data_IF_674041787424
#
_entry.id   IF_674041787424
#
_cell.length_a   1.000
_cell.length_b   1.000
_cell.length_c   1.000
_cell.angle_alpha   90.00
_cell.angle_beta   90.00
_cell.angle_gamma   90.00
#
_symmetry.space_group_name_H-M   'P 1'
#
loop_
_entity.id
_entity.type
_entity.pdbx_description
1 polymer ?
#
# COMPACT_ATOMS: atom_id res chain seq x y z
N UNK A 1 -22.82 -10.04 -1.35
CA UNK A 1 -21.70 -10.28 -1.65
C UNK A 1 -20.81 -8.91 -1.85
N UNK A 2 -19.79 -8.23 -1.39
CA UNK A 2 -18.89 -7.30 -1.75
C UNK A 2 -18.37 -7.00 -3.02
N UNK A 3 -18.20 -6.48 -4.19
CA UNK A 3 -18.16 -5.92 -5.67
C UNK A 3 -16.55 -6.24 -5.51
N UNK A 4 -16.21 -7.27 -6.34
CA UNK A 4 -14.79 -7.39 -6.58
C UNK A 4 -14.35 -6.02 -7.36
N UNK A 5 -13.07 -5.21 -6.76
CA UNK A 5 -12.39 -4.05 -7.08
C UNK A 5 -11.22 -4.01 -7.80
N UNK A 6 -10.65 -5.22 -7.71
CA UNK A 6 -9.10 -5.64 -8.28
C UNK A 6 -9.38 -7.11 -8.11
N UNK A 7 -8.91 -7.49 -9.42
CA UNK A 7 -8.52 -8.59 -10.11
C UNK A 7 -7.20 -9.04 -10.68
N UNK A 8 -6.63 -9.48 -10.21
CA UNK A 8 -5.21 -9.76 -10.64
C UNK A 8 -4.85 -11.24 -11.17
N UNK A 9 -4.84 -11.83 -12.18
CA UNK A 9 -4.43 -13.15 -12.16
C UNK A 9 -3.49 -13.46 -13.54
N UNK A 10 -2.37 -14.32 -12.88
CA UNK A 10 -1.03 -14.36 -13.73
C UNK A 10 0.22 -13.79 -13.76
N UNK A 11 0.07 -12.49 -13.07
CA UNK A 11 0.31 -11.16 -13.38
C UNK A 11 2.14 -11.46 -13.58
N UNK A 12 2.84 -11.14 -14.87
CA UNK A 12 4.09 -11.27 -14.99
C UNK A 12 4.80 -9.87 -15.20
N UNK A 13 5.48 -9.68 -14.35
CA UNK A 13 6.70 -8.63 -14.61
C UNK A 13 8.28 -8.75 -14.61
N UNK A 14 9.20 -8.02 -15.90
CA UNK A 14 10.61 -8.08 -15.39
C UNK A 14 10.98 -6.66 -15.87
N UNK A 15 12.24 -6.22 -15.36
CA UNK A 15 12.40 -4.57 -15.46
C UNK A 15 13.32 -5.08 -16.72
N UNK A 16 13.41 -4.22 -17.51
CA UNK A 16 14.57 -4.10 -18.67
C UNK A 16 16.42 -3.68 -18.03
N UNK A 17 16.97 -4.49 -18.32
CA UNK A 17 18.66 -4.27 -17.90
C UNK A 17 19.32 -4.25 -19.12
N UNK A 18 20.43 -2.65 -18.94
CA UNK A 18 20.72 -2.54 -20.12
C UNK A 18 22.28 -3.65 -20.21
N UNK A 19 22.06 -4.35 -21.63
CA UNK A 19 23.01 -5.15 -21.51
C UNK A 19 23.13 -6.48 -20.78
N UNK A 20 21.96 -6.94 -20.16
CA UNK A 20 21.83 -8.61 -19.55
C UNK A 20 20.48 -8.67 -19.56
N UNK A 21 20.28 -9.80 -19.33
CA UNK A 21 19.00 -10.55 -19.28
C UNK A 21 17.88 -9.49 -18.16
N UNK A 22 16.61 -9.38 -18.82
CA UNK A 22 15.36 -8.76 -17.99
C UNK A 22 15.39 -9.38 -16.13
N UNK A 23 15.56 -8.15 -15.35
CA UNK A 23 15.37 -9.07 -14.00
C UNK A 23 13.90 -9.08 -13.84
N UNK A 24 13.33 -10.47 -13.82
CA UNK A 24 12.06 -10.92 -13.52
C UNK A 24 11.48 -10.39 -11.78
N UNK A 25 10.90 -10.17 -11.55
CA UNK A 25 10.34 -9.23 -10.75
C UNK A 25 8.74 -10.10 -9.60
N UNK A 26 8.09 -9.96 -11.28
CA UNK A 26 6.54 -11.11 -10.68
C UNK A 26 6.47 -12.38 -11.35
N UNK A 27 6.08 -13.28 -11.08
CA UNK A 27 6.48 -14.43 -12.33
C UNK A 27 5.24 -15.35 -11.89
N UNK A 28 4.09 -14.63 -12.08
CA UNK A 28 2.57 -15.07 -11.85
C UNK A 28 1.57 -15.32 -10.73
N UNK A 29 1.65 -13.88 -10.29
CA UNK A 29 0.72 -13.20 -9.16
C UNK A 29 -0.66 -12.98 -9.19
N UNK A 30 -1.24 -13.60 -8.57
CA UNK A 30 -2.95 -13.91 -8.36
C UNK A 30 -2.93 -13.02 -7.11
N UNK A 31 -3.95 -12.12 -7.37
CA UNK A 31 -4.60 -11.63 -6.24
C UNK A 31 -5.75 -10.65 -6.17
N UNK A 32 -7.23 -10.64 -5.67
CA UNK A 32 -8.30 -10.49 -5.35
C UNK A 32 -8.35 -9.48 -4.00
N UNK A 33 -8.44 -8.19 -4.41
CA UNK A 33 -9.47 -7.15 -3.07
C UNK A 33 -11.03 -7.08 -3.72
N UNK A 34 -12.11 -6.92 -2.61
CA UNK A 34 -13.02 -6.76 -2.99
C UNK A 34 -13.59 -4.84 -2.36
N UNK A 35 -14.59 -4.59 -2.66
CA UNK A 35 -15.12 -3.43 -1.72
C UNK A 35 -15.31 -3.36 -0.36
N UNK A 36 -14.49 -2.41 -0.02
CA UNK A 36 -14.82 -2.30 1.61
C UNK A 36 -13.41 -3.00 2.60
N UNK A 37 -12.56 -3.81 1.81
CA UNK A 37 -11.67 -4.87 2.14
C UNK A 37 -10.13 -4.13 2.26
N UNK A 38 -9.77 -4.63 3.49
CA UNK A 38 -8.05 -3.88 3.99
C UNK A 38 -7.51 -5.41 3.74
N UNK A 39 -6.34 -5.49 2.69
CA UNK A 39 -5.59 -6.35 2.76
C UNK A 39 -3.82 -5.71 2.99
N UNK A 40 -3.27 -6.18 3.84
CA UNK A 40 -2.05 -5.99 3.87
C UNK A 40 -0.75 -6.76 3.12
N UNK A 41 -0.01 -6.14 2.57
CA UNK A 41 0.82 -6.93 1.51
C UNK A 41 1.78 -6.98 1.95
N UNK A 42 2.89 -8.14 2.83
CA UNK A 42 3.63 -8.54 3.57
C UNK A 42 4.82 -9.23 2.17
N UNK A 43 6.43 -9.24 2.39
CA UNK A 43 7.20 -9.39 2.25
C UNK A 43 8.60 -8.74 2.11
N UNK A 44 9.41 -9.62 1.92
CA UNK A 44 11.04 -9.60 1.70
C UNK A 44 11.01 -8.06 0.84
N UNK A 45 11.95 -7.19 1.33
CA UNK A 45 13.00 -5.91 0.23
C UNK A 45 12.97 -6.82 -1.32
N UNK A 46 12.53 -5.86 -2.23
CA UNK A 46 12.82 -6.79 -3.47
C UNK A 46 12.00 -8.32 -3.96
N UNK A 47 10.09 -8.51 -2.92
CA UNK A 47 9.96 -9.56 -3.62
C UNK A 47 8.65 -8.80 -4.48
N UNK A 48 8.33 -7.78 -4.90
CA UNK A 48 7.63 -6.65 -5.75
C UNK A 48 6.35 -6.49 -5.56
N UNK A 49 6.45 -6.11 -4.36
CA UNK A 49 5.34 -5.36 -3.93
C UNK A 49 5.05 -3.77 -4.44
N UNK A 50 6.19 -2.86 -3.89
CA UNK A 50 5.90 -1.69 -4.82
C UNK A 50 5.32 -1.90 -6.14
N UNK A 51 6.02 -2.77 -7.02
CA UNK A 51 5.87 -3.09 -8.70
C UNK A 51 4.91 -3.60 -8.63
N UNK A 52 3.96 -4.27 -8.06
CA UNK A 52 2.81 -4.75 -7.92
C UNK A 52 1.62 -3.58 -7.90
N UNK A 53 1.76 -2.75 -6.71
CA UNK A 53 1.27 -1.89 -6.65
C UNK A 53 1.18 -0.30 -7.92
N UNK A 54 2.50 -0.82 -8.36
CA UNK A 54 2.65 0.28 -9.80
C UNK A 54 1.84 -0.41 -10.88
N UNK A 55 2.06 -1.50 -11.59
CA UNK A 55 1.00 -2.36 -12.16
C UNK A 55 -0.39 -2.37 -11.94
N UNK A 56 -1.12 -2.43 -11.09
CA UNK A 56 -2.55 -2.31 -10.52
C UNK A 56 -2.67 -0.80 -10.85
N UNK A 57 -2.49 0.38 -10.32
CA UNK A 57 -2.24 1.75 -10.23
C UNK A 57 -2.20 1.86 -12.33
N UNK A 58 -1.82 0.91 -13.02
CA UNK A 58 -1.63 1.70 -14.33
C UNK A 58 -0.20 2.15 -14.50
N UNK A 59 0.92 3.07 -13.82
CA UNK A 59 1.80 3.49 -13.93
C UNK A 59 2.96 2.33 -14.78
N UNK A 60 2.81 0.97 -14.53
CA UNK A 60 3.35 0.49 -15.24
C UNK A 60 2.68 -0.62 -16.16
N UNK A 61 3.40 -1.30 -17.57
CA UNK A 61 2.49 -2.41 -18.42
C UNK A 61 2.96 -3.68 -17.70
N UNK A 62 2.11 -4.54 -17.60
CA UNK A 62 1.86 -5.98 -17.74
C UNK A 62 2.61 -6.62 -18.45
N UNK A 63 3.29 -7.55 -18.51
CA UNK A 63 4.06 -8.50 -19.58
C UNK A 63 3.39 -9.67 -19.87
N UNK A 64 2.66 -10.54 -18.68
CA UNK A 64 1.97 -11.22 -19.20
C UNK A 64 0.67 -11.13 -17.83
N UNK A 65 -0.25 -12.63 -18.03
CA UNK A 65 -1.34 -12.02 -17.08
C UNK A 65 -2.63 -11.00 -17.37
N UNK A 66 -3.14 -10.56 -16.59
CA UNK A 66 -4.54 -9.51 -16.34
C UNK A 66 -5.03 -8.54 -15.15
N UNK A 67 -5.07 -7.71 -15.46
CA UNK A 67 -5.26 -7.04 -14.27
C UNK A 67 -6.80 -6.51 -14.31
N UNK A 68 -7.55 -6.70 -13.80
CA UNK A 68 -8.96 -5.65 -13.81
C UNK A 68 -9.03 -4.96 -12.84
N UNK A 69 -9.82 -4.09 -12.91
CA UNK A 69 -10.36 -2.74 -12.02
C UNK A 69 -12.12 -2.73 -11.97
N UNK A 70 -12.68 -2.84 -10.93
CA UNK A 70 -14.19 -2.67 -10.94
C UNK A 70 -14.96 -3.45 -11.92
N UNK A 71 -14.37 -4.51 -12.24
CA UNK A 71 -14.63 -5.63 -13.48
C UNK A 71 -14.15 -5.41 -14.29
N UNK A 72 -13.49 -4.65 -15.24
CA UNK A 72 -13.26 -4.08 -16.64
C UNK A 72 -11.82 -4.08 -16.56
N UNK A 73 -11.10 -4.60 -17.44
CA UNK A 73 -9.60 -4.44 -17.93
C UNK A 73 -9.18 -3.38 -17.59
N UNK A 74 -7.71 -3.53 -17.59
CA UNK A 74 -7.19 -1.94 -16.61
C UNK A 74 -6.97 -1.31 -18.04
N UNK A 75 -6.36 -1.73 -19.40
CA UNK A 75 -5.97 -0.81 -20.41
C UNK A 75 -7.17 -0.48 -20.98
N UNK A 76 -8.82 -0.51 -20.41
CA UNK A 76 -9.80 -0.06 -20.90
C UNK A 76 -10.36 1.62 -20.46
N UNK A 77 -9.18 1.88 -18.94
CA UNK A 77 -9.48 3.08 -18.69
C UNK A 77 -8.64 4.24 -19.18
N UNK A 78 -8.92 4.98 -19.68
CA UNK A 78 -8.33 6.49 -19.61
C UNK A 78 -7.44 6.79 -18.50
N UNK A 79 -6.50 7.50 -18.22
CA UNK A 79 -5.48 8.24 -17.16
C UNK A 79 -6.59 8.66 -16.37
N UNK A 80 -7.22 10.20 -16.56
CA UNK A 80 -8.42 10.88 -15.99
C UNK A 80 -9.63 9.47 -15.34
N UNK A 81 -10.12 8.72 -16.50
CA UNK A 81 -10.82 7.94 -15.61
C UNK A 81 -10.21 6.80 -14.47
N UNK A 82 -9.10 6.70 -14.54
CA UNK A 82 -8.54 5.46 -13.16
C UNK A 82 -8.09 6.14 -12.25
N UNK A 83 -7.59 7.61 -12.71
CA UNK A 83 -7.34 8.74 -11.31
C UNK A 83 -8.31 9.19 -10.76
N UNK A 84 -9.69 9.05 -11.20
CA UNK A 84 -11.04 9.26 -10.41
C UNK A 84 -10.90 8.45 -9.57
N UNK A 85 -10.91 7.29 -9.62
CA UNK A 85 -11.39 6.03 -8.90
C UNK A 85 -10.19 5.05 -7.82
N UNK A 86 -8.82 5.51 -8.25
CA UNK A 86 -7.47 4.96 -7.92
C UNK A 86 -6.65 6.15 -7.20
N UNK A 87 -6.74 5.91 -6.01
CA UNK A 87 -5.44 6.75 -5.36
C UNK A 87 -4.10 5.64 -5.17
N UNK A 88 -3.46 6.77 -4.92
CA UNK A 88 -1.56 5.90 -4.83
C UNK A 88 -1.02 6.98 -3.42
N UNK A 89 -0.90 6.15 -2.64
CA UNK A 89 0.06 7.09 -1.25
C UNK A 89 1.70 6.20 -1.61
N UNK A 90 2.63 6.97 -2.51
CA UNK A 90 4.22 6.45 -2.94
C UNK A 90 4.82 6.43 -1.36
N UNK A 91 5.90 5.51 -1.14
CA UNK A 91 6.69 5.41 0.08
C UNK A 91 7.39 7.14 0.36
N UNK A 92 7.75 7.39 -1.09
CA UNK A 92 8.29 8.89 -0.59
C UNK A 92 7.62 9.38 -1.75
N UNK A 93 7.24 10.94 -1.27
CA UNK A 93 6.59 11.97 -1.18
C UNK A 93 6.95 13.42 -0.98
N UNK A 94 7.80 14.01 -1.70
CA UNK A 94 8.30 15.64 -1.05
C UNK A 94 7.20 16.32 -1.22
N UNK A 95 6.55 17.01 -0.29
CA UNK A 95 5.61 17.94 -0.58
C UNK A 95 6.40 19.31 -0.79
N UNK A 96 5.83 19.93 -1.91
CA UNK A 96 6.77 21.45 -2.54
C UNK A 96 6.65 22.49 -1.31
N UNK A 97 7.89 23.20 -1.13
CA UNK A 97 7.73 24.67 -0.45
C UNK A 97 7.18 25.36 -1.08
N UNK A 98 6.60 26.29 -0.21
CA UNK A 98 5.99 27.64 -0.22
C UNK A 98 4.27 27.03 -0.45
N UNK A 99 3.85 26.27 -0.41
CA UNK A 99 2.18 25.57 -0.36
C UNK A 99 1.70 25.46 1.31
N UNK A 100 0.54 26.27 1.30
CA UNK A 100 -0.32 25.98 2.52
C UNK A 100 -0.78 24.54 2.42
N UNK A 101 -0.84 23.54 3.45
CA UNK A 101 -1.77 21.94 3.52
C UNK A 101 -3.01 22.14 2.70
N UNK A 102 -3.50 23.36 2.81
CA UNK A 102 -5.18 23.33 2.22
C UNK A 102 -4.63 22.84 0.26
N UNK A 103 -3.73 24.06 0.30
CA UNK A 103 -3.36 24.25 -1.16
C UNK A 103 -3.02 22.88 -2.21
N UNK A 104 -2.19 21.61 -1.08
CA UNK A 104 -1.82 20.59 -1.53
C UNK A 104 -2.64 19.80 -1.32
N UNK A 105 -3.68 19.75 -0.76
CA UNK A 105 -4.88 18.61 -0.61
C UNK A 105 -5.78 18.97 -1.57
N UNK A 106 -5.80 20.36 -2.23
CA UNK A 106 -6.63 20.73 -3.38
C UNK A 106 -6.01 20.17 -4.65
N UNK A 107 -4.76 19.87 -4.86
CA UNK A 107 -4.21 19.65 -6.13
C UNK A 107 -4.39 17.71 -5.82
N UNK A 108 -5.15 17.12 -4.77
CA UNK A 108 -5.69 15.84 -5.10
C UNK A 108 -6.74 16.03 -5.95
N UNK A 109 -7.50 16.93 -6.12
CA UNK A 109 -8.50 17.05 -6.72
C UNK A 109 -9.05 16.96 -8.23
N UNK A 110 -7.26 17.43 -8.94
CA UNK A 110 -6.40 17.37 -10.39
C UNK A 110 -7.42 16.56 -11.61
N UNK A 111 -7.84 15.26 -10.87
CA UNK A 111 -8.42 14.39 -11.75
C UNK A 111 -10.37 15.44 -12.16
N UNK A 112 -10.52 15.54 -10.91
CA UNK A 112 -12.15 16.16 -11.12
C UNK A 112 -12.23 17.65 -11.89
N UNK A 113 -10.96 18.29 -11.51
CA UNK A 113 -10.73 19.35 -11.99
C UNK A 113 -11.17 19.71 -13.93
N UNK A 114 -12.72 20.41 -13.86
CA UNK A 114 -12.81 21.37 -15.19
C UNK A 114 -11.92 22.26 -15.64
N UNK A 115 -11.14 22.21 -16.20
CA UNK A 115 -9.94 23.26 -16.47
C UNK A 115 -10.65 24.38 -16.67
N UNK A 116 -11.34 24.87 -16.84
CA UNK A 116 -11.92 26.03 -16.82
C UNK A 116 -11.85 27.38 -15.45
N UNK A 117 -12.27 27.03 -14.92
CA UNK A 117 -12.83 27.81 -13.93
C UNK A 117 -12.60 28.21 -12.29
N UNK A 118 -11.15 27.23 -12.24
CA UNK A 118 -11.17 27.08 -10.63
C UNK A 118 -11.52 26.24 -9.90
N UNK A 119 -11.42 26.00 -8.36
CA UNK A 119 -11.98 24.91 -8.03
C UNK A 119 -13.58 25.16 -7.81
N UNK A 120 -14.48 23.80 -7.65
CA UNK A 120 -15.93 24.27 -7.49
C UNK A 120 -16.11 24.21 -6.14
N UNK A 121 -17.41 24.59 -5.71
CA UNK A 121 -17.41 24.29 -4.18
C UNK A 121 -17.42 23.12 -3.39
N UNK A 122 -18.02 22.02 -4.72
CA UNK A 122 -17.85 20.12 -4.72
C UNK A 122 -16.53 19.93 -4.34
N UNK A 123 -15.30 20.74 -5.00
CA UNK A 123 -13.98 20.62 -4.52
C UNK A 123 -13.54 21.10 -3.27
N UNK A 124 -13.92 21.97 -2.72
CA UNK A 124 -13.37 22.80 -1.90
C UNK A 124 -14.26 22.00 -0.45
N UNK A 125 -15.40 21.36 -0.62
CA UNK A 125 -15.99 20.57 0.14
C UNK A 125 -15.24 19.11 0.27
N UNK A 126 -14.85 18.35 -1.46
CA UNK A 126 -14.08 17.27 -0.86
C UNK A 126 -12.67 17.46 0.08
N UNK A 127 -12.09 18.98 -0.02
CA UNK A 127 -11.08 18.87 0.73
C UNK A 127 -11.17 19.10 2.32
N UNK A 128 -11.91 19.70 2.62
CA UNK A 128 -12.25 20.14 3.59
C UNK A 128 -12.51 18.61 4.16
N UNK A 129 -13.42 17.72 4.02
CA UNK A 129 -13.65 16.33 4.02
C UNK A 129 -12.31 15.08 4.22
N UNK A 130 -11.34 15.54 2.99
CA UNK A 130 -10.16 14.87 3.23
C UNK A 130 -9.54 15.49 4.24
N UNK A 131 -9.04 16.27 4.79
CA UNK A 131 -8.77 17.04 5.75
C UNK A 131 -8.90 16.45 7.31
N UNK A 132 -10.14 16.58 7.28
CA UNK A 132 -11.27 16.13 8.78
C UNK A 132 -10.82 14.27 8.57
N UNK A 133 -11.17 13.74 7.64
CA UNK A 133 -10.53 12.02 7.47
C UNK A 133 -9.29 12.00 7.64
N UNK A 134 -8.37 12.32 7.81
CA UNK A 134 -7.14 12.73 7.52
C UNK A 134 -6.37 13.20 9.09
N UNK A 135 -7.32 13.65 9.72
CA UNK A 135 -6.77 13.89 11.05
C UNK A 135 -5.90 15.01 10.75
N UNK A 136 -6.31 16.10 9.69
CA UNK A 136 -5.05 17.33 9.01
C UNK A 136 -6.59 18.58 9.45
N UNK A 137 -7.17 18.63 9.55
CA UNK A 137 -7.41 19.89 9.21
C UNK A 137 -7.06 20.80 10.15
N UNK A 138 -6.75 20.67 11.28
CA UNK A 138 -5.92 21.83 12.36
C UNK A 138 -4.26 22.34 11.55
N UNK A 139 -4.04 21.91 10.54
CA UNK A 139 -2.85 21.61 9.54
C UNK A 139 -3.24 22.87 8.32
N UNK A 140 -4.42 23.20 8.35
CA UNK A 140 -4.70 23.87 6.65
C UNK A 140 -4.15 24.95 6.30
N UNK A 141 -3.63 25.77 7.67
CA UNK A 141 -3.14 27.30 7.01
C UNK A 141 -1.65 26.71 7.22
N UNK A 142 -1.11 25.78 7.55
CA UNK A 142 0.31 26.01 7.79
C UNK A 142 0.67 25.56 6.58
N UNK A 143 2.19 26.45 6.31
CA UNK A 143 2.99 25.66 5.00
C UNK A 143 3.62 24.28 5.29
N UNK A 144 4.06 23.97 4.07
CA UNK A 144 4.24 22.26 4.02
C UNK A 144 5.70 22.32 4.93
N UNK A 145 6.27 23.39 4.91
CA UNK A 145 7.56 23.18 4.86
C UNK A 145 7.84 23.08 7.06
N UNK A 146 7.03 23.46 7.32
CA UNK A 146 6.21 23.37 9.38
C UNK A 146 5.95 22.48 9.31
N UNK A 147 5.43 21.35 8.78
CA UNK A 147 5.02 20.09 9.05
C UNK A 147 6.28 19.12 9.40
N UNK A 148 6.07 18.18 10.50
CA UNK A 148 6.25 17.42 11.24
C UNK A 148 6.67 16.06 10.62
N UNK A 149 7.24 15.17 10.67
CA UNK A 149 6.80 13.78 9.75
C UNK A 149 6.19 13.26 9.73
N UNK A 150 5.19 13.33 11.04
CA UNK A 150 3.83 12.66 11.08
C UNK A 150 2.69 13.30 11.15
N UNK A 151 2.71 14.76 10.94
CA UNK A 151 1.92 15.67 10.32
C UNK A 151 1.84 15.67 8.64
N UNK A 152 3.41 15.69 8.37
CA UNK A 152 3.22 15.63 6.45
C UNK A 152 2.62 14.50 6.48
N UNK A 153 2.70 13.27 6.71
CA UNK A 153 2.10 11.71 6.21
C UNK A 153 0.37 12.04 6.30
N UNK A 154 0.01 12.55 7.51
CA UNK A 154 -1.39 13.15 7.40
C UNK A 154 -1.87 14.07 6.30
N UNK A 155 -1.26 14.71 5.88
CA UNK A 155 -1.19 15.83 4.58
C UNK A 155 -1.18 14.88 3.53
N UNK A 156 -0.13 13.94 3.03
CA UNK A 156 -0.36 13.06 2.26
C UNK A 156 -1.56 12.17 2.08
N UNK A 157 -1.95 11.67 2.99
CA UNK A 157 -3.19 11.09 3.28
C UNK A 157 -4.16 11.45 2.88
N UNK A 158 -4.72 12.70 3.34
CA UNK A 158 -5.68 13.57 3.02
C UNK A 158 -5.59 14.46 1.34
N UNK A 159 -4.28 14.56 0.80
CA UNK A 159 -3.78 14.46 -0.69
C UNK A 159 -4.83 13.20 -1.33
N UNK A 160 -4.14 11.78 -1.03
CA UNK A 160 -5.49 10.89 -1.42
C UNK A 160 -6.58 10.69 -1.50
N UNK A 161 -7.44 10.84 -0.40
CA UNK A 161 -8.56 11.02 -0.08
C UNK A 161 -8.93 12.33 -0.50
N UNK A 162 -8.78 13.31 -1.06
CA UNK A 162 -9.15 14.68 -1.87
C UNK A 162 -9.82 13.54 -3.11
N UNK A 163 -9.17 12.68 -3.63
CA UNK A 163 -9.59 12.39 -5.13
C UNK A 163 -10.63 11.18 -4.73
N UNK A 164 -11.52 11.32 -3.74
CA UNK A 164 -12.66 10.79 -3.20
C UNK A 164 -12.34 9.10 -3.87
N UNK A 165 -11.07 8.14 -3.96
CA UNK A 165 -10.91 7.04 -4.49
C UNK A 165 -11.77 6.35 -3.83
N UNK A 166 -12.46 4.86 -4.72
CA UNK A 166 -12.93 3.39 -4.63
C UNK A 166 -12.13 2.71 -4.31
N UNK A 167 -10.21 2.54 -4.87
CA UNK A 167 -8.99 1.95 -3.95
C UNK A 167 -8.06 2.78 -4.08
N UNK A 168 -7.75 2.74 -2.57
CA UNK A 168 -6.43 2.95 -2.39
C UNK A 168 -5.00 1.72 -2.37
N UNK A 169 -4.32 2.76 -2.73
CA UNK A 169 -3.17 1.82 -2.66
C UNK A 169 -2.11 2.63 -1.61
N UNK A 170 -1.31 2.01 -0.78
CA UNK A 170 -0.68 2.28 -0.16
C UNK A 170 0.78 1.84 0.06
N UNK A 171 1.85 2.45 -0.14
CA UNK A 171 3.32 1.92 -0.78
C UNK A 171 4.04 2.40 0.76
N UNK A 172 4.12 1.40 1.89
CA UNK A 172 4.79 1.68 3.30
C UNK A 172 4.34 3.07 3.71
N UNK A 173 2.98 3.23 4.15
CA UNK A 173 2.55 4.51 4.88
C UNK A 173 3.11 5.11 6.18
N UNK A 174 3.24 3.84 6.88
CA UNK A 174 3.86 3.96 7.91
C UNK A 174 5.48 3.96 8.50
N UNK A 175 5.83 4.18 7.25
CA UNK A 175 7.53 4.09 7.33
C UNK A 175 7.69 5.66 8.18
N UNK A 176 8.96 5.53 8.52
CA UNK A 176 9.14 6.45 9.25
C UNK A 176 8.69 7.57 10.07
N UNK A 177 7.16 6.86 10.72
CA UNK A 177 6.46 7.44 11.78
C UNK A 177 7.04 6.72 13.07
N UNK A 178 6.75 6.91 14.21
CA UNK A 178 6.64 6.50 15.29
C UNK A 178 5.59 5.71 15.63
N UNK A 179 5.16 4.78 16.73
CA UNK A 179 4.56 3.81 16.99
C UNK A 179 3.20 4.66 16.98
N UNK A 180 2.55 5.87 17.89
CA UNK A 180 1.96 6.46 17.69
C UNK A 180 1.04 6.77 16.39
N UNK A 181 1.79 7.76 15.59
CA UNK A 181 1.25 8.44 14.66
C UNK A 181 1.21 6.55 13.56
N UNK A 182 1.96 5.50 13.60
CA UNK A 182 1.06 4.46 12.80
C UNK A 182 0.37 3.91 13.33
N UNK A 183 -0.41 3.79 14.70
CA UNK A 183 -1.31 3.32 14.73
C UNK A 183 -2.54 4.40 14.56
N UNK A 184 -2.45 5.71 14.63
CA UNK A 184 -3.40 6.68 14.26
C UNK A 184 -3.70 6.67 12.70
N UNK A 185 -3.07 6.90 12.13
CA UNK A 185 -2.69 6.22 10.28
C UNK A 185 -3.48 5.15 10.15
N UNK A 186 -3.33 3.81 10.74
CA UNK A 186 -4.28 2.98 10.45
C UNK A 186 -5.00 2.57 10.62
N UNK A 187 -5.41 3.72 12.16
CA UNK A 187 -7.21 3.36 12.66
C UNK A 187 -7.46 4.24 11.61
N UNK A 188 -7.10 5.56 11.30
CA UNK A 188 -7.82 6.59 9.93
C UNK A 188 -8.66 5.86 8.93
N UNK A 189 -7.54 5.05 8.29
CA UNK A 189 -7.56 4.57 7.30
C UNK A 189 -8.54 3.20 7.69
N UNK A 190 -8.74 2.67 8.48
CA UNK A 190 -9.60 1.48 8.76
C UNK A 190 -10.68 2.03 8.86
N UNK A 191 -11.26 3.23 9.54
CA UNK A 191 -12.67 4.19 9.59
C UNK A 191 -12.95 4.57 8.51
N UNK A 192 -12.16 4.67 6.91
CA UNK A 192 -12.79 5.48 6.41
C UNK A 192 -12.89 4.08 5.26
N UNK A 193 -12.47 3.28 5.44
CA UNK A 193 -12.91 1.80 4.65
C UNK A 193 -14.32 1.35 5.28
N UNK A 194 -14.61 1.33 6.17
CA UNK A 194 -15.85 1.12 7.05
C UNK A 194 -16.64 1.80 6.88
N UNK A 195 -16.32 3.34 6.56
CA UNK A 195 -17.83 4.22 6.29
C UNK A 195 -17.78 4.69 4.75
N UNK A 196 -16.79 4.56 3.89
CA UNK A 196 -17.03 4.72 2.35
C UNK A 196 -16.89 3.50 1.65
N UNK A 197 -16.73 2.21 2.44
CA UNK A 197 -16.43 1.47 1.34
C UNK A 197 -15.10 0.78 0.49
N UNK A 198 -14.39 1.51 1.21
CA UNK A 198 -12.93 1.92 0.07
C UNK A 198 -12.25 0.67 0.46
N UNK A 199 -12.08 -0.17 -0.84
CA UNK A 199 -10.91 -0.77 -0.68
C UNK A 199 -9.71 -0.64 -0.73
N UNK A 200 -8.41 -1.17 0.10
CA UNK A 200 -7.23 -0.38 0.46
C UNK A 200 -6.60 -1.91 0.11
N UNK A 201 -5.43 -1.76 -0.85
CA UNK A 201 -4.60 -2.30 -0.64
C UNK A 201 -2.87 -1.68 0.41
N UNK A 202 -2.73 -2.20 1.14
CA UNK A 202 -1.27 -1.46 1.95
C UNK A 202 -0.17 -2.43 1.85
N UNK A 203 0.96 -2.09 1.49
CA UNK A 203 2.20 -2.35 1.78
C UNK A 203 2.95 -1.88 3.13
N UNK A 204 2.69 -3.51 4.21
CA UNK A 204 3.34 -2.77 5.38
C UNK A 204 4.78 -3.77 5.63
N UNK A 205 5.28 -2.93 6.36
CA UNK A 205 6.83 -4.05 7.00
C UNK A 205 6.67 -4.59 7.90
N UNK A 206 6.05 -3.74 9.29
CA UNK A 206 5.81 -4.49 10.75
C UNK A 206 4.43 -5.50 10.62
N UNK A 207 4.98 -6.78 11.13
CA UNK A 207 4.20 -8.04 10.97
C UNK A 207 2.87 -7.65 12.42
N UNK A 208 3.49 -7.07 13.46
CA UNK A 208 2.39 -7.06 14.56
C UNK A 208 1.48 -5.83 13.79
N UNK A 209 1.82 -4.54 13.47
CA UNK A 209 0.95 -3.92 12.67
C UNK A 209 -0.53 -4.50 11.84
N UNK A 210 0.35 -5.20 10.90
CA UNK A 210 -0.18 -6.09 9.99
C UNK A 210 -1.40 -6.27 10.38
N UNK A 211 -1.10 -8.03 11.63
CA UNK A 211 -1.84 -8.42 12.71
C UNK A 211 -2.88 -7.74 13.42
N UNK A 212 -2.60 -6.44 13.67
CA UNK A 212 -3.89 -5.65 14.38
C UNK A 212 -4.20 -4.99 13.48
N UNK A 213 -4.01 -4.41 12.76
CA UNK A 213 -4.59 -3.96 11.70
C UNK A 213 -5.83 -4.40 10.47
N UNK A 214 -4.82 -5.45 9.73
CA UNK A 214 -5.53 -6.04 8.59
C UNK A 214 -6.33 -7.33 8.67
N UNK A 215 -7.28 -7.42 8.06
CA UNK A 215 -8.13 -8.35 8.25
C UNK A 215 -7.55 -9.68 7.30
N UNK A 216 -7.41 -9.18 6.56
CA UNK A 216 -6.37 -10.42 4.97
C UNK A 216 -5.23 -9.69 5.08
N UNK A 217 -4.40 -10.91 4.89
CA UNK A 217 -2.63 -10.52 4.57
C UNK A 217 -2.29 -11.52 3.41
N UNK A 218 -2.10 -10.79 2.41
CA UNK A 218 -1.39 -11.45 1.65
C UNK A 218 0.41 -11.28 1.53
N UNK A 219 0.94 -12.49 1.46
CA UNK A 219 2.51 -12.77 1.72
C UNK A 219 3.34 -13.02 0.29
N UNK A 220 3.76 -12.04 -0.14
CA UNK A 220 4.31 -11.83 -1.81
C UNK A 220 6.08 -12.32 -1.18
N UNK A 221 6.37 -13.36 -1.74
CA UNK A 221 7.57 -13.62 -1.95
C UNK A 221 8.19 -14.23 -3.45
N UNK A 222 9.54 -13.87 -3.45
CA UNK A 222 10.18 -14.18 -4.87
C UNK A 222 8.92 -14.37 -6.12
N UNK A 223 8.63 -12.72 -6.01
CA UNK A 223 7.28 -12.32 -8.02
C UNK A 223 6.13 -13.55 -7.76
N UNK A 224 5.93 -14.04 -6.22
CA UNK A 224 4.21 -14.65 -6.49
C UNK A 224 4.24 -14.63 -5.12
N UNK A 225 2.64 -14.95 -4.41
CA UNK A 225 1.78 -14.45 -3.66
C UNK A 225 1.86 -16.40 -3.36
N UNK A 226 2.48 -16.34 -1.86
CA UNK A 226 2.78 -17.67 -1.51
C UNK A 226 1.25 -17.93 -0.60
N UNK A 227 1.16 -17.13 0.12
CA UNK A 227 -0.18 -17.40 0.68
C UNK A 227 -1.14 -16.22 1.12
N UNK A 228 -2.39 -16.39 1.17
CA UNK A 228 -3.25 -14.69 1.02
C UNK A 228 -4.83 -15.55 2.57
N UNK A 229 -4.77 -15.01 2.95
CA UNK A 229 -6.14 -15.04 4.60
C UNK A 229 -6.13 -14.60 5.30
N UNK A 230 -7.11 -14.67 6.37
CA UNK A 230 -6.26 -14.47 8.02
C UNK A 230 -4.83 -14.44 8.01
N UNK A 231 -4.54 -13.20 9.01
CA UNK A 231 -3.01 -13.39 9.74
C UNK A 231 -3.13 -14.36 10.37
N UNK A 232 -3.98 -15.21 11.28
CA UNK A 232 -3.18 -16.58 11.68
C UNK A 232 -3.06 -17.27 11.04
N UNK A 233 -3.55 -17.47 9.83
CA UNK A 233 -3.48 -18.84 8.98
C UNK A 233 -1.93 -18.59 8.07
N UNK A 234 -1.55 -16.79 7.78
CA UNK A 234 -0.73 -16.75 6.54
C UNK A 234 0.28 -16.59 7.55
N UNK A 235 0.29 -15.69 8.39
CA UNK A 235 2.08 -15.59 9.49
C UNK A 235 1.86 -16.63 10.81
N UNK A 236 2.00 -18.00 9.66
CA UNK A 236 2.47 -18.93 10.95
C UNK A 236 4.20 -19.29 11.12
N UNK A 237 4.23 -19.25 12.37
CA UNK A 237 6.23 -19.24 12.66
C UNK A 237 7.02 -19.98 11.57
N UNK A 238 6.15 -21.27 10.83
CA UNK A 238 7.28 -21.40 9.62
C UNK A 238 7.07 -20.74 8.24
N UNK A 239 6.07 -19.87 8.05
CA UNK A 239 5.62 -19.41 6.75
C UNK A 239 6.51 -17.84 7.25
N UNK A 240 6.57 -17.32 8.60
CA UNK A 240 7.64 -16.20 8.40
C UNK A 240 9.37 -16.54 8.66
N UNK A 241 9.40 -17.79 8.83
CA UNK A 241 10.79 -18.24 8.82
C UNK A 241 11.18 -18.24 7.16
N UNK A 242 10.04 -19.40 6.58
CA UNK A 242 10.55 -19.66 5.50
C UNK A 242 10.54 -17.56 4.12
N UNK A 243 9.67 -16.55 4.86
CA UNK A 243 9.86 -16.29 3.65
C UNK A 243 10.72 -14.68 4.13
N UNK A 244 11.07 -14.87 5.54
CA UNK A 244 11.79 -13.45 6.06
C UNK A 244 13.40 -14.06 6.72
N UNK A 245 13.05 -15.14 6.30
CA UNK A 245 14.55 -16.19 6.87
C UNK A 245 14.46 -15.58 8.85
N UNK A 246 13.72 -15.33 9.48
CA UNK A 246 13.78 -14.77 10.97
C UNK A 246 12.79 -15.80 11.60
N UNK A 247 13.31 -16.88 12.86
CA UNK A 247 12.60 -17.54 13.70
C UNK A 247 11.30 -16.49 14.46
N UNK A 248 10.48 -16.82 15.02
CA UNK A 248 9.50 -16.41 15.55
C UNK A 248 8.78 -17.08 16.14
N UNK A 249 8.23 -16.46 17.52
CA UNK A 249 6.95 -17.74 18.26
C UNK A 249 6.02 -16.44 18.11
N UNK A 250 4.80 -17.36 18.46
CA UNK A 250 3.69 -16.45 18.73
C UNK A 250 3.58 -16.14 20.52
N UNK A 251 3.06 -15.08 20.87
CA UNK A 251 2.76 -14.46 22.16
C UNK A 251 1.24 -14.02 21.89
N UNK A 252 0.72 -13.78 23.39
CA UNK A 252 -0.68 -13.74 23.24
C UNK A 252 -0.84 -12.58 24.10
N UNK A 253 -1.28 -10.93 23.95
CA UNK A 253 -1.70 -10.22 25.14
C UNK A 253 -2.45 -10.87 25.89
N UNK A 254 -2.90 -10.45 26.88
CA UNK A 254 -3.60 -10.41 28.24
C UNK A 254 -5.31 -10.48 27.28
N UNK A 255 -5.15 -9.72 26.69
CA UNK A 255 -6.88 -9.51 26.23
C UNK A 255 -6.79 -10.92 24.76
N UNK A 256 -6.15 -12.33 24.94
CA UNK A 256 -5.87 -12.62 23.48
C UNK A 256 -5.46 -12.14 22.02
N UNK A 257 -5.02 -10.98 22.27
CA UNK A 257 -4.18 -10.32 21.26
C UNK A 257 -3.16 -11.20 20.44
N UNK A 258 -3.19 -11.82 19.31
CA UNK A 258 -2.21 -12.59 18.69
C UNK A 258 -0.54 -11.20 18.54
N UNK A 259 0.35 -11.64 18.35
CA UNK A 259 1.56 -11.18 18.31
C UNK A 259 2.80 -11.95 17.69
N UNK A 260 3.44 -11.83 17.15
CA UNK A 260 4.86 -12.33 16.81
C UNK A 260 6.09 -11.67 17.29
N UNK A 261 6.74 -12.87 18.19
CA UNK A 261 8.19 -12.15 18.63
C UNK A 261 9.19 -12.61 18.08
N UNK A 262 10.62 -12.09 17.45
CA UNK A 262 11.28 -12.70 17.85
C UNK A 262 12.19 -13.36 18.61
N UNK A 263 12.02 -14.57 18.48
CA UNK A 263 13.74 -15.17 19.36
C UNK A 263 14.75 -14.63 19.16
N UNK A 264 15.30 -13.77 20.12
CA UNK A 264 16.47 -13.42 20.34
C UNK A 264 17.86 -14.70 20.62
N UNK A 265 18.34 -14.64 19.69
CA UNK A 265 19.61 -15.08 19.55
C UNK A 265 20.10 -15.28 18.35
N UNK A 266 21.32 -15.66 18.80
CA UNK A 266 22.27 -15.48 17.45
C UNK A 266 22.02 -16.03 15.70
N UNK A 267 21.89 -15.15 14.99
CA UNK A 267 20.82 -15.20 13.90
C UNK A 267 22.39 -15.72 13.24
N UNK A 268 21.89 -17.26 12.69
CA UNK A 268 22.98 -18.39 12.20
C UNK A 268 23.62 -17.30 11.28
N UNK A 269 24.74 -17.16 10.89
CA UNK A 269 25.36 -17.06 10.20
C UNK A 269 25.47 -17.30 8.80
N UNK A 270 24.57 -17.93 8.69
CA UNK A 270 23.84 -18.63 6.97
C UNK A 270 22.87 -18.08 6.82
N UNK A 271 21.98 -16.93 7.09
CA UNK A 271 20.88 -16.00 6.68
C UNK A 271 21.24 -15.55 5.33
N UNK A 272 22.74 -15.46 5.02
CA UNK A 272 22.90 -14.23 3.98
C UNK A 272 23.09 -15.39 2.84
N UNK A 273 23.01 -16.98 2.84
CA UNK A 273 22.67 -17.61 1.66
C UNK A 273 21.68 -17.31 0.36
N UNK A 274 21.49 -17.39 -0.35
CA UNK A 274 20.54 -16.90 -0.94
C UNK A 274 19.54 -18.78 -1.13
N UNK A 275 18.32 -17.91 -1.02
CA UNK A 275 17.54 -19.51 -1.36
C UNK A 275 17.52 -20.43 -2.09
N UNK A 276 17.57 -21.74 -1.70
CA UNK A 276 17.92 -22.89 -2.77
C UNK A 276 17.00 -22.34 -4.14
N UNK A 277 17.47 -22.24 -5.20
CA UNK A 277 17.02 -22.06 -6.45
C UNK A 277 17.41 -20.76 -7.09
N UNK A 278 17.74 -19.81 -6.53
CA UNK A 278 18.16 -18.79 -7.14
C UNK A 278 19.54 -18.93 -7.60
N UNK A 279 19.57 -18.92 -8.71
CA UNK A 279 21.39 -19.06 -9.54
C UNK A 279 21.73 -17.30 -9.03
N UNK A 280 23.35 -17.69 -8.74
CA UNK A 280 24.02 -16.57 -8.71
C UNK A 280 24.28 -15.30 -9.32
N UNK A 281 24.11 -14.24 -9.43
CA UNK A 281 24.64 -13.45 -10.25
C UNK A 281 25.78 -13.23 -10.37
N UNK A 282 26.58 -14.01 -11.61
CA UNK A 282 27.69 -13.76 -11.73
C UNK A 282 28.39 -12.28 -11.57
N UNK A 283 29.71 -12.24 -10.95
CA UNK A 283 30.25 -10.62 -11.09
C UNK A 283 30.72 -10.27 -12.27
#
# INVERSE_FOLDING_TARGET
MSATVVDVRDLRFAYPVPGSDSRTVLSGVDLQLRAGELVALLGTNGSGKTTLLRLIAGTLRAQGGSIELFGRPLGDFSRAALARRVAVLPQSLELPEGFRVAELVEMGRAPHAQRRFGPSPADAAAVERALVDADALDLADRHAEELSGGERQRVLVAMALAQEPELLLLDEPTLHLDLAHQVALLNAIDRLRLRRGLAVLAVLHDLNLAVAFAPRIALLSAGIVLTDGPPGEVLTTERVREAFGVPVEDAYTARGRRSLVVRGGTVPANATEPFPGARPIGR
#
